data_IF_064058041176
#
_entry.id   IF_064058041176
#
_cell.length_a   1.000
_cell.length_b   1.000
_cell.length_c   1.000
_cell.angle_alpha   90.00
_cell.angle_beta   90.00
_cell.angle_gamma   90.00
#
_symmetry.space_group_name_H-M   'P 1'
#
loop_
_entity.id
_entity.type
_entity.pdbx_description
1 polymer ?
#
# COMPACT_ATOMS: atom_id res chain seq x y z
N UNK A 1 12.12 -37.99 38.31
CA UNK A 1 12.73 -36.80 38.23
C UNK A 1 11.36 -36.13 37.90
N UNK A 2 10.81 -35.66 38.71
CA UNK A 2 8.79 -35.07 38.13
C UNK A 2 9.56 -33.65 38.81
N UNK A 3 9.62 -32.71 38.04
CA UNK A 3 9.77 -31.52 38.54
C UNK A 3 8.62 -30.67 37.90
N UNK A 4 8.06 -30.06 39.40
CA UNK A 4 6.94 -29.51 39.38
C UNK A 4 7.03 -27.73 39.28
N UNK A 5 6.41 -27.44 37.69
CA UNK A 5 6.61 -25.85 38.08
C UNK A 5 4.77 -24.94 38.79
N UNK A 6 5.56 -24.73 39.66
CA UNK A 6 4.61 -23.73 39.92
C UNK A 6 4.51 -22.07 39.14
N UNK A 7 3.22 -21.92 39.10
CA UNK A 7 3.25 -20.54 37.92
C UNK A 7 3.23 -19.23 38.90
N UNK A 8 4.20 -18.35 38.56
CA UNK A 8 4.28 -17.24 39.10
C UNK A 8 3.38 -15.76 39.18
N UNK A 9 2.82 -15.82 39.67
CA UNK A 9 1.84 -14.38 40.12
C UNK A 9 2.44 -12.82 39.60
N UNK A 10 1.97 -12.46 38.36
CA UNK A 10 2.86 -11.33 37.88
C UNK A 10 1.58 -10.12 38.50
N UNK A 11 1.03 -9.84 39.56
CA UNK A 11 0.63 -8.65 39.84
C UNK A 11 0.28 -7.28 39.43
N UNK A 12 -0.44 -6.95 39.46
CA UNK A 12 -0.55 -5.43 38.74
C UNK A 12 -0.19 -4.51 39.50
N UNK A 13 1.11 -3.73 39.30
CA UNK A 13 1.41 -2.18 39.49
C UNK A 13 1.05 -1.28 37.97
N UNK A 14 -0.32 -0.78 39.12
CA UNK A 14 -0.50 0.28 38.05
C UNK A 14 0.85 1.71 38.19
N UNK A 15 1.38 2.42 37.68
CA UNK A 15 1.93 3.63 37.59
C UNK A 15 1.61 4.45 36.10
N UNK A 16 0.98 5.75 36.68
CA UNK A 16 0.66 6.55 35.58
C UNK A 16 1.31 7.12 34.71
N UNK A 17 1.24 7.37 33.50
CA UNK A 17 1.90 7.97 32.70
C UNK A 17 1.16 8.72 31.44
N UNK A 18 0.24 9.95 32.29
CA UNK A 18 0.12 10.58 31.43
C UNK A 18 0.54 11.24 29.88
N UNK A 19 0.56 9.99 29.25
CA UNK A 19 0.93 10.45 27.05
C UNK A 19 -0.74 10.76 27.03
N UNK A 20 -0.46 12.14 26.66
CA UNK A 20 -1.60 13.10 26.28
C UNK A 20 -1.89 12.60 24.88
N UNK A 21 -3.49 12.67 25.31
CA UNK A 21 -4.46 11.38 24.51
C UNK A 21 -4.66 12.61 23.02
N UNK A 22 -3.60 11.72 22.57
CA UNK A 22 -3.04 12.92 20.92
C UNK A 22 -4.55 12.32 20.14
N UNK A 23 -5.19 12.74 19.41
CA UNK A 23 -6.34 12.83 18.83
C UNK A 23 -6.90 11.73 17.59
N UNK A 24 -6.32 10.69 17.92
CA UNK A 24 -6.35 9.20 17.49
C UNK A 24 -7.87 8.80 16.72
N UNK A 25 -8.49 8.81 18.14
CA UNK A 25 -10.13 8.48 18.43
C UNK A 25 -11.04 8.92 16.80
N UNK A 26 -10.53 9.84 16.56
CA UNK A 26 -11.40 9.86 15.16
C UNK A 26 -10.97 9.14 14.23
N UNK A 27 -10.08 8.75 13.93
CA UNK A 27 -9.68 7.77 12.60
C UNK A 27 -9.44 6.28 12.46
N UNK A 28 -10.41 5.56 14.08
CA UNK A 28 -10.37 4.39 14.44
C UNK A 28 -11.46 3.78 13.76
N UNK A 29 -12.15 3.93 12.34
CA UNK A 29 -13.01 3.59 11.78
C UNK A 29 -12.50 3.48 10.71
N UNK A 30 -11.75 2.93 10.12
CA UNK A 30 -11.19 2.19 8.59
C UNK A 30 -12.79 2.03 8.47
N UNK A 31 -12.87 2.76 7.17
CA UNK A 31 -14.59 2.37 6.16
C UNK A 31 -13.87 1.43 5.24
N UNK A 32 -14.43 0.13 6.10
CA UNK A 32 -14.70 -1.11 5.48
C UNK A 32 -15.85 -1.16 4.29
N UNK A 33 -16.22 -0.75 3.14
CA UNK A 33 -16.88 -0.27 2.49
C UNK A 33 -16.74 -1.73 1.62
N UNK A 34 -17.31 -2.94 1.80
CA UNK A 34 -16.84 -3.65 0.37
C UNK A 34 -17.63 -3.80 -0.75
N UNK A 35 -15.95 -3.36 -1.37
CA UNK A 35 -16.60 -3.00 -3.12
C UNK A 35 -17.01 -4.00 -3.51
N UNK A 36 -18.05 -3.62 -4.36
CA UNK A 36 -18.17 -5.13 -5.48
C UNK A 36 -17.01 -5.33 -6.10
N UNK A 37 -16.63 -6.50 -6.44
CA UNK A 37 -15.09 -7.04 -6.71
C UNK A 37 -15.04 -6.23 -8.67
N UNK A 38 -16.25 -5.90 -9.42
CA UNK A 38 -16.08 -5.64 -10.62
C UNK A 38 -15.70 -4.43 -10.60
N UNK A 39 -16.49 -3.78 -9.11
CA UNK A 39 -16.20 -2.14 -9.62
C UNK A 39 -15.12 -1.58 -9.19
N UNK A 40 -14.45 -2.46 -7.89
CA UNK A 40 -13.14 -2.47 -7.69
C UNK A 40 -12.09 -2.89 -9.01
N UNK A 41 -12.06 -3.64 -9.01
CA UNK A 41 -11.26 -3.83 -10.87
C UNK A 41 -11.22 -2.30 -11.81
N UNK A 42 -12.77 -2.42 -12.14
CA UNK A 42 -12.48 -1.49 -13.32
C UNK A 42 -12.35 -0.02 -12.35
N UNK A 43 -12.31 0.45 -11.58
CA UNK A 43 -11.73 1.56 -10.37
C UNK A 43 -10.20 1.23 -10.47
N UNK A 44 -10.22 -0.06 -10.54
CA UNK A 44 -7.96 0.18 -10.35
C UNK A 44 -7.58 0.01 -12.08
N UNK A 45 -8.01 -0.36 -12.63
CA UNK A 45 -7.77 -0.25 -14.37
C UNK A 45 -8.27 0.91 -14.76
N UNK A 46 -8.78 1.95 -14.30
CA UNK A 46 -8.85 3.59 -14.93
C UNK A 46 -8.27 4.12 -14.10
N UNK A 47 -7.75 3.93 -12.85
CA UNK A 47 -6.49 4.16 -12.20
C UNK A 47 -5.11 4.29 -12.84
N UNK A 48 -5.00 3.25 -12.94
CA UNK A 48 -3.32 2.60 -13.63
C UNK A 48 -3.51 3.04 -14.66
N UNK A 49 -4.63 3.29 -15.75
CA UNK A 49 -4.52 4.29 -16.84
C UNK A 49 -4.93 5.63 -16.74
N UNK A 50 -5.07 6.90 -15.90
CA UNK A 50 -4.61 8.02 -15.10
C UNK A 50 -3.46 8.30 -15.05
N UNK A 51 -2.85 7.38 -14.22
CA UNK A 51 -1.13 7.29 -13.57
C UNK A 51 -0.16 7.15 -14.46
N UNK A 52 -0.02 6.17 -15.11
CA UNK A 52 0.48 6.17 -17.01
C UNK A 52 0.08 7.52 -17.64
N UNK A 53 -0.71 7.94 -17.77
CA UNK A 53 -0.63 9.47 -18.46
C UNK A 53 -0.11 10.30 -17.76
N UNK A 54 -0.30 10.66 -16.62
CA UNK A 54 -0.37 11.70 -15.76
C UNK A 54 1.49 11.54 -15.62
N UNK A 55 1.89 10.33 -15.59
CA UNK A 55 3.61 10.24 -15.56
C UNK A 55 4.41 10.02 -17.02
N UNK A 56 3.61 9.99 -17.88
CA UNK A 56 4.18 10.19 -19.26
C UNK A 56 4.30 12.03 -19.71
N UNK A 57 3.27 12.81 -19.29
CA UNK A 57 3.30 14.10 -19.32
C UNK A 57 4.28 14.82 -18.31
N UNK A 58 4.52 13.68 -17.31
CA UNK A 58 5.66 14.39 -16.38
C UNK A 58 7.06 14.04 -16.61
N UNK A 59 7.34 13.01 -17.56
CA UNK A 59 8.86 12.31 -17.74
C UNK A 59 9.07 11.98 -19.28
N UNK A 60 8.13 12.30 -20.32
CA UNK A 60 8.25 12.10 -21.65
C UNK A 60 7.83 10.72 -21.76
N UNK A 61 6.76 10.28 -23.03
CA UNK A 61 6.85 8.88 -23.46
C UNK A 61 7.28 7.75 -23.41
N UNK A 62 8.65 7.67 -24.04
CA UNK A 62 9.76 7.30 -24.16
C UNK A 62 10.25 6.15 -22.86
N UNK A 63 9.92 7.18 -21.56
CA UNK A 63 10.51 6.75 -20.18
C UNK A 63 9.89 5.52 -19.44
N UNK A 64 8.36 5.73 -20.20
CA UNK A 64 7.26 5.10 -19.09
C UNK A 64 6.67 4.11 -19.83
N UNK A 65 6.39 2.85 -18.81
CA UNK A 65 6.29 1.66 -19.58
C UNK A 65 5.20 1.06 -18.58
N UNK A 66 3.69 1.07 -18.95
CA UNK A 66 2.67 0.25 -18.26
C UNK A 66 3.23 -1.45 -18.98
N UNK A 67 3.15 -1.91 -17.82
CA UNK A 67 3.44 -3.19 -17.60
C UNK A 67 2.48 -4.46 -17.87
N UNK A 68 1.17 -4.10 -17.34
CA UNK A 68 0.15 -4.82 -16.99
C UNK A 68 -1.55 -3.92 -18.07
N UNK A 69 -0.97 -3.15 -19.01
CA UNK A 69 -1.94 -2.41 -19.83
C UNK A 69 -3.20 -3.16 -20.38
N UNK A 70 -2.73 -4.18 -21.33
CA UNK A 70 -3.41 -5.51 -21.65
C UNK A 70 -4.27 -6.20 -20.92
N UNK A 71 -3.12 -7.01 -19.41
CA UNK A 71 -4.02 -8.27 -18.97
C UNK A 71 -2.55 -8.25 -18.01
N UNK A 72 -3.79 -8.27 -16.69
CA UNK A 72 -3.18 -8.50 -15.17
C UNK A 72 -1.44 -9.20 -15.04
N UNK A 73 -0.67 -8.93 -15.15
CA UNK A 73 0.83 -9.67 -15.15
C UNK A 73 1.20 -10.18 -13.69
N UNK A 74 0.58 -9.57 -12.38
CA UNK A 74 1.06 -10.51 -11.09
C UNK A 74 2.01 -10.02 -10.70
N UNK A 75 2.70 -8.80 -11.34
CA UNK A 75 3.55 -8.19 -11.07
C UNK A 75 3.79 -7.25 -9.97
N UNK A 76 4.83 -7.43 -8.84
CA UNK A 76 4.15 -6.04 -7.48
C UNK A 76 4.14 -4.56 -8.30
N UNK A 77 4.39 -4.42 -9.51
CA UNK A 77 4.33 -3.08 -9.76
C UNK A 77 3.03 -3.24 -11.02
N UNK A 78 3.06 -1.74 -11.56
CA UNK A 78 1.86 -1.85 -12.54
C UNK A 78 2.75 -0.76 -13.88
N UNK A 79 3.35 -0.13 -13.42
CA UNK A 79 4.29 1.11 -14.15
C UNK A 79 5.74 1.04 -13.98
N UNK A 80 6.60 0.79 -14.77
CA UNK A 80 8.13 1.45 -15.12
C UNK A 80 8.07 2.99 -15.26
N UNK A 81 9.37 3.69 -14.75
CA UNK A 81 9.87 5.26 -15.10
C UNK A 81 11.22 4.75 -15.48
N UNK A 82 11.77 5.28 -16.23
CA UNK A 82 13.14 5.54 -16.40
C UNK A 82 13.97 4.17 -17.07
N UNK A 83 15.11 4.68 -17.30
CA UNK A 83 15.99 3.47 -17.98
C UNK A 83 16.86 2.71 -16.66
N UNK A 84 17.69 1.67 -17.62
CA UNK A 84 17.75 0.44 -16.47
C UNK A 84 18.77 0.68 -15.17
N UNK A 85 19.59 1.93 -15.53
CA UNK A 85 20.40 2.15 -14.03
C UNK A 85 19.36 3.11 -13.06
N UNK A 86 18.44 3.53 -13.55
CA UNK A 86 17.78 4.85 -12.66
C UNK A 86 16.37 4.41 -13.08
N UNK A 87 15.44 2.85 -13.10
CA UNK A 87 14.33 2.51 -13.09
C UNK A 87 13.89 2.85 -11.60
N UNK A 88 12.56 3.42 -12.16
CA UNK A 88 11.75 3.29 -10.32
C UNK A 88 10.34 2.67 -10.91
N UNK A 89 10.11 1.70 -9.86
CA UNK A 89 8.75 1.05 -9.62
C UNK A 89 7.48 1.35 -9.17
N UNK A 90 6.23 1.67 -10.11
CA UNK A 90 5.67 1.81 -9.73
C UNK A 90 4.42 1.23 -9.21
N UNK A 91 3.45 0.32 -8.53
CA UNK A 91 2.35 0.31 -7.64
C UNK A 91 1.30 1.44 -8.02
N UNK A 92 -0.17 1.17 -8.47
CA UNK A 92 -0.86 1.89 -8.68
C UNK A 92 -2.07 1.62 -7.70
N UNK A 93 -2.66 2.51 -6.58
CA UNK A 93 -3.60 1.72 -5.80
C UNK A 93 -4.95 3.04 -6.11
N UNK A 94 -5.90 2.46 -6.68
CA UNK A 94 -7.03 3.41 -6.81
C UNK A 94 -8.46 3.15 -6.06
N UNK A 95 -9.08 4.13 -5.42
CA UNK A 95 -10.68 4.47 -4.77
C UNK A 95 -11.69 5.37 -5.32
N UNK A 96 -12.62 4.97 -5.65
CA UNK A 96 -13.42 5.70 -5.87
C UNK A 96 -14.05 6.65 -4.29
N UNK A 97 -13.40 6.20 -3.08
CA UNK A 97 -14.07 6.67 -1.89
C UNK A 97 -12.76 8.04 -1.26
N UNK A 98 -13.54 8.80 -1.63
CA UNK A 98 -12.75 10.05 -1.24
C UNK A 98 -12.30 10.29 0.16
N UNK A 99 -13.39 9.19 1.27
CA UNK A 99 -12.68 9.19 2.33
C UNK A 99 -11.96 7.84 3.03
N UNK A 100 -11.65 7.19 1.96
CA UNK A 100 -10.67 6.12 2.18
C UNK A 100 -8.83 6.65 2.29
N UNK A 101 -8.36 6.22 3.23
CA UNK A 101 -7.29 6.85 3.32
C UNK A 101 -6.26 5.60 3.45
N UNK A 102 -6.42 4.69 3.76
CA UNK A 102 -5.74 3.17 3.58
C UNK A 102 -5.65 2.49 2.33
N UNK A 103 -5.22 1.50 2.28
CA UNK A 103 -4.69 0.44 0.94
C UNK A 103 -4.12 -0.92 1.63
N UNK A 104 -4.63 -1.72 1.24
CA UNK A 104 -3.68 -3.06 1.37
C UNK A 104 -2.37 -3.04 0.58
N UNK A 105 -1.66 -3.19 0.99
CA UNK A 105 -0.48 -3.89 0.44
C UNK A 105 -0.22 -5.45 0.60
N UNK A 106 0.31 -6.17 -0.75
CA UNK A 106 0.58 -7.31 -1.08
C UNK A 106 2.16 -8.08 -0.26
N UNK A 107 1.87 -8.84 0.40
CA UNK A 107 3.44 -9.86 0.98
C UNK A 107 4.47 -9.14 -0.31
N UNK A 108 4.12 -9.60 -1.78
CA UNK A 108 4.80 -9.77 -2.91
C UNK A 108 5.25 -7.78 -3.27
N UNK A 109 4.20 -7.41 -3.15
CA UNK A 109 4.20 -5.45 -3.13
C UNK A 109 5.65 -5.04 -2.12
N UNK A 110 5.52 -5.37 -1.14
CA UNK A 110 5.90 -4.95 0.74
C UNK A 110 7.49 -6.00 0.05
N UNK A 111 8.09 -6.99 -0.26
CA UNK A 111 8.61 -7.42 -0.40
C UNK A 111 9.59 -7.01 -1.34
N UNK A 112 8.85 -6.68 -2.53
CA UNK A 112 9.54 -5.67 -3.55
C UNK A 112 10.01 -4.42 -3.20
N UNK A 113 8.98 -3.92 -2.62
CA UNK A 113 9.96 -2.90 -2.16
C UNK A 113 10.85 -2.81 -1.24
N UNK A 114 10.83 -3.60 -0.20
CA UNK A 114 11.96 -3.60 0.99
C UNK A 114 13.16 -4.08 0.03
N UNK A 115 13.35 -4.57 -1.48
CA UNK A 115 14.23 -5.09 -2.31
C UNK A 115 14.89 -4.09 -3.00
N UNK A 116 14.18 -3.15 -3.51
CA UNK A 116 14.73 -2.10 -4.36
C UNK A 116 14.37 -0.70 -3.51
N UNK A 117 14.03 -0.75 -2.08
CA UNK A 117 14.52 0.50 -2.02
C UNK A 117 13.96 2.04 -2.55
N UNK A 118 14.79 2.83 -2.86
CA UNK A 118 14.08 4.31 -3.00
C UNK A 118 13.80 4.32 -4.64
N UNK A 119 14.35 3.25 -5.07
CA UNK A 119 14.08 2.53 -6.66
C UNK A 119 11.98 2.12 -6.99
N UNK A 120 11.48 2.26 -5.73
CA UNK A 120 10.32 1.83 -5.42
C UNK A 120 9.05 2.44 -4.87
N UNK A 121 8.13 3.24 -5.34
CA UNK A 121 6.57 3.84 -4.78
C UNK A 121 5.41 3.31 -4.93
N UNK A 122 4.59 3.27 -3.95
CA UNK A 122 3.41 3.38 -4.10
C UNK A 122 2.76 4.05 -4.29
N UNK A 123 1.63 4.33 -5.32
CA UNK A 123 1.02 5.39 -5.19
C UNK A 123 -0.37 5.57 -5.43
N UNK A 124 -1.34 6.29 -4.51
CA UNK A 124 -2.83 6.40 -3.99
C UNK A 124 -3.25 7.49 -5.08
N UNK A 125 -4.55 7.00 -6.11
CA UNK A 125 -4.91 7.84 -6.64
C UNK A 125 -6.72 7.68 -6.26
N UNK A 126 -7.15 8.92 -6.01
CA UNK A 126 -8.16 8.92 -5.20
C UNK A 126 -9.38 10.04 -6.12
#
# INVERSE_FOLDING_TARGET
>A
MHVEFDPVDLDLVSDGLELGASNFSSRDHLRFGTPNAAQAMQTGRIGESVAFKYIIGKFGGTAVKWVNEDIETGLPYDIIVGEENSREYIEVKATKSRTKDWFNISTREWQFAVEKGESSALHMFC
#
